data_IF_003995679882
#
_entry.id   IF_003995679882
#
_cell.length_a   1.000
_cell.length_b   1.000
_cell.length_c   1.000
_cell.angle_alpha   90.00
_cell.angle_beta   90.00
_cell.angle_gamma   90.00
#
_symmetry.space_group_name_H-M   'P 1'
#
loop_
_entity.id
_entity.type
_entity.pdbx_description
1 polymer ?
#
# COMPACT_ATOMS: atom_id res chain seq x y z
N UNK A 1 -18.63 40.11 2.27
CA UNK A 1 -17.24 39.84 2.04
C UNK A 1 -17.40 38.35 2.71
N UNK A 2 -17.03 37.27 1.96
CA UNK A 2 -16.97 36.06 2.06
C UNK A 2 -16.26 35.64 3.22
N UNK A 3 -17.19 34.42 4.17
CA UNK A 3 -16.28 34.62 5.28
C UNK A 3 -15.67 33.72 5.99
N UNK A 4 -14.91 33.43 4.33
CA UNK A 4 -13.84 32.23 4.28
C UNK A 4 -12.75 33.04 4.22
N UNK A 5 -11.26 33.11 4.38
CA UNK A 5 -10.18 33.74 3.97
C UNK A 5 -8.80 32.79 3.96
N UNK A 6 -8.35 32.88 3.12
CA UNK A 6 -6.92 32.00 2.55
C UNK A 6 -5.94 32.66 2.25
N UNK A 7 -5.14 32.37 3.34
CA UNK A 7 -3.44 32.67 3.44
C UNK A 7 -2.74 31.84 2.17
N UNK A 8 -2.02 32.35 1.66
CA UNK A 8 -1.55 31.83 0.38
C UNK A 8 -0.30 32.79 0.08
N UNK A 9 0.82 32.07 -0.78
CA UNK A 9 1.60 32.56 -1.59
C UNK A 9 1.88 32.02 -3.40
N UNK A 10 1.81 33.10 -4.39
CA UNK A 10 2.01 33.05 -5.78
C UNK A 10 3.01 31.53 -5.77
N UNK A 11 3.48 30.87 -4.71
CA UNK A 11 4.78 29.89 -5.68
C UNK A 11 3.65 28.32 -5.21
N UNK A 12 3.07 29.00 -4.22
CA UNK A 12 2.59 27.47 -3.23
C UNK A 12 1.61 26.39 -3.79
N UNK A 13 1.91 25.64 -4.13
CA UNK A 13 1.55 24.04 -4.50
C UNK A 13 -0.03 23.99 -4.16
N UNK A 14 0.48 23.74 -2.74
CA UNK A 14 -1.05 23.29 -1.98
C UNK A 14 -2.23 24.25 -1.85
N UNK A 15 -0.97 25.52 -2.07
CA UNK A 15 -2.39 26.99 -2.02
C UNK A 15 -3.07 26.38 -3.38
N UNK A 16 -2.93 26.18 -4.39
CA UNK A 16 -3.69 25.91 -5.56
C UNK A 16 -4.34 25.05 -5.59
N UNK A 17 -4.11 23.88 -4.74
CA UNK A 17 -5.12 23.23 -4.69
C UNK A 17 -6.26 22.92 -3.46
N UNK A 18 -5.92 23.88 -2.20
CA UNK A 18 -6.90 24.77 -1.71
C UNK A 18 -8.06 25.12 -2.15
N UNK A 19 -7.62 26.25 -3.52
CA UNK A 19 -8.41 27.24 -3.91
C UNK A 19 -9.29 26.55 -4.66
N UNK A 20 -8.57 25.34 -5.91
CA UNK A 20 -9.35 24.58 -6.72
C UNK A 20 -10.89 23.70 -6.06
N UNK A 21 -10.30 23.67 -5.07
CA UNK A 21 -10.87 22.67 -4.04
C UNK A 21 -12.19 23.52 -3.36
N UNK A 22 -12.16 24.29 -3.16
CA UNK A 22 -13.05 25.67 -3.01
C UNK A 22 -13.68 26.09 -4.13
N UNK A 23 -13.44 26.46 -5.06
CA UNK A 23 -13.80 26.29 -6.60
C UNK A 23 -14.92 25.74 -7.25
N UNK A 24 -14.64 24.26 -6.48
CA UNK A 24 -15.45 22.85 -7.17
C UNK A 24 -16.32 22.91 -5.89
N UNK A 25 -16.49 23.15 -4.83
CA UNK A 25 -17.40 23.45 -4.01
C UNK A 25 -18.22 24.57 -3.73
N UNK A 26 -18.27 25.33 -4.71
CA UNK A 26 -18.41 26.83 -5.27
C UNK A 26 -18.38 27.41 -4.02
N UNK A 27 -17.37 27.50 -2.90
CA UNK A 27 -17.08 28.18 -1.87
C UNK A 27 -16.57 30.07 -2.04
N UNK A 28 -17.56 30.26 -2.06
CA UNK A 28 -16.85 31.82 -2.02
C UNK A 28 -15.45 32.46 -0.85
N UNK A 29 -14.67 32.82 -1.48
CA UNK A 29 -13.19 32.94 -0.45
C UNK A 29 -13.08 34.19 -0.60
N UNK A 30 -11.98 34.79 0.12
CA UNK A 30 -11.08 35.70 -0.43
C UNK A 30 -9.69 35.60 -0.15
N UNK A 31 -8.95 35.12 -1.51
CA UNK A 31 -7.72 35.22 -1.29
C UNK A 31 -6.28 36.23 -0.86
N UNK A 32 -5.56 35.84 0.26
CA UNK A 32 -4.32 36.81 1.05
C UNK A 32 -3.25 36.58 0.43
N UNK A 33 -2.52 37.02 0.08
CA UNK A 33 -0.82 36.72 -0.75
C UNK A 33 -0.20 37.62 0.79
N UNK A 34 0.40 36.75 1.83
CA UNK A 34 1.28 36.78 2.64
C UNK A 34 2.86 37.04 2.28
N UNK A 35 3.08 36.54 0.95
CA UNK A 35 4.31 36.79 0.61
C UNK A 35 4.49 38.66 0.00
N UNK A 36 3.50 39.07 -0.17
CA UNK A 36 3.68 40.66 -0.59
C UNK A 36 3.11 41.44 0.48
N UNK A 37 2.32 40.72 1.57
CA UNK A 37 1.70 41.43 2.74
C UNK A 37 2.16 41.28 3.64
N UNK A 38 3.39 42.06 4.89
CA UNK A 38 3.83 41.84 6.14
C UNK A 38 2.79 41.93 6.65
N UNK A 39 2.17 42.69 6.72
CA UNK A 39 0.58 42.68 8.19
C UNK A 39 -0.49 41.01 7.82
N UNK A 40 -0.28 41.01 6.91
CA UNK A 40 -1.60 39.46 6.62
C UNK A 40 -0.89 38.41 7.24
N UNK A 41 0.89 38.70 6.80
CA UNK A 41 1.80 37.38 7.03
C UNK A 41 2.00 37.19 8.82
N UNK A 42 1.71 38.42 9.30
CA UNK A 42 1.92 38.58 11.12
C UNK A 42 0.61 37.77 11.57
N UNK A 43 -0.63 38.49 10.55
CA UNK A 43 -2.11 38.00 11.28
C UNK A 43 -1.78 36.77 10.93
N UNK A 44 -1.55 36.20 9.72
CA UNK A 44 -1.70 34.82 9.34
C UNK A 44 -1.03 33.91 10.95
N UNK A 45 0.16 34.24 10.83
CA UNK A 45 1.40 33.49 11.92
C UNK A 45 0.48 33.73 13.50
N UNK A 46 -0.10 34.67 13.80
CA UNK A 46 -1.24 35.21 15.39
C UNK A 46 -2.64 33.77 15.05
N UNK A 47 -2.90 34.00 14.39
CA UNK A 47 -4.03 32.90 14.30
C UNK A 47 -3.92 31.42 13.46
N UNK A 48 -2.81 31.44 13.47
CA UNK A 48 -2.35 29.82 13.08
C UNK A 48 -1.01 29.22 13.67
N UNK A 49 -0.32 30.08 14.42
CA UNK A 49 0.70 29.65 14.91
C UNK A 49 1.95 29.03 14.14
N UNK A 50 1.74 29.38 13.08
CA UNK A 50 2.84 28.72 12.03
C UNK A 50 3.36 29.91 11.09
N UNK A 51 4.60 29.56 9.95
CA UNK A 51 4.75 30.47 9.17
C UNK A 51 4.33 30.31 7.89
N UNK A 52 3.75 28.88 7.54
CA UNK A 52 3.44 28.41 6.68
C UNK A 52 2.59 28.68 5.93
N UNK A 53 2.23 28.66 4.71
CA UNK A 53 0.78 28.32 4.00
C UNK A 53 0.32 26.68 3.46
N UNK A 54 -1.02 26.93 3.16
CA UNK A 54 -1.89 27.77 2.78
C UNK A 54 -2.47 27.63 4.27
N UNK A 55 -3.04 28.67 5.08
CA UNK A 55 -3.81 29.14 6.25
C UNK A 55 -5.34 29.07 5.68
N UNK A 56 -6.33 28.36 6.36
CA UNK A 56 -7.62 28.95 5.80
C UNK A 56 -8.29 29.40 7.17
N UNK A 57 -9.14 30.35 7.35
CA UNK A 57 -9.69 30.88 8.18
C UNK A 57 -11.29 30.67 7.58
N UNK A 58 -12.12 30.20 8.67
CA UNK A 58 -13.52 30.10 8.43
C UNK A 58 -14.28 29.64 9.30
N UNK A 59 -15.53 30.36 9.46
CA UNK A 59 -16.37 29.85 10.88
C UNK A 59 -15.55 29.94 12.25
N UNK A 60 -14.73 30.63 12.58
CA UNK A 60 -13.85 31.11 13.84
C UNK A 60 -12.94 29.91 13.83
N UNK A 61 -12.84 29.17 12.80
CA UNK A 61 -11.89 28.21 12.80
C UNK A 61 -10.51 28.60 12.08
N UNK A 62 -9.24 28.12 12.51
CA UNK A 62 -8.14 28.64 11.37
C UNK A 62 -7.57 26.91 11.39
N UNK A 63 -7.83 26.76 9.51
CA UNK A 63 -7.13 25.35 9.19
C UNK A 63 -5.90 25.55 8.90
N UNK A 64 -4.83 24.39 9.17
CA UNK A 64 -3.99 24.42 8.70
C UNK A 64 -3.08 24.14 7.35
N UNK A 65 -2.67 24.04 6.36
CA UNK A 65 -2.37 23.79 5.08
C UNK A 65 -3.00 23.50 4.55
N UNK A 66 -3.42 22.00 3.10
CA UNK A 66 -4.74 21.34 2.62
C UNK A 66 -5.11 20.29 3.15
N UNK A 67 -5.99 20.63 4.77
CA UNK A 67 -6.24 19.31 5.52
C UNK A 67 -7.73 18.80 4.28
N UNK A 68 -7.87 17.97 4.13
CA UNK A 68 -9.08 17.84 3.53
C UNK A 68 -9.98 17.13 4.34
N UNK A 69 -9.97 16.75 5.61
CA UNK A 69 -10.72 16.32 6.71
C UNK A 69 -11.30 17.82 7.23
N UNK A 70 -10.26 18.56 7.65
CA UNK A 70 -10.51 19.73 8.25
C UNK A 70 -11.62 20.61 7.58
N UNK A 71 -11.04 20.70 5.88
CA UNK A 71 -12.20 21.69 5.05
C UNK A 71 -13.60 20.84 4.77
N UNK A 72 -13.52 19.59 5.09
CA UNK A 72 -14.99 18.91 4.81
C UNK A 72 -15.55 19.01 5.89
N UNK A 73 -15.27 19.32 6.72
CA UNK A 73 -16.21 19.23 8.19
C UNK A 73 -16.46 20.71 8.63
N UNK A 74 -16.09 21.73 7.62
CA UNK A 74 -16.42 23.12 7.78
C UNK A 74 -17.07 23.50 6.87
N UNK A 75 -16.48 23.43 5.54
CA UNK A 75 -17.28 23.38 3.73
C UNK A 75 -18.14 22.50 3.80
N UNK A 76 -18.67 21.45 4.46
CA UNK A 76 -19.66 20.33 3.99
C UNK A 76 -20.87 20.75 3.59
N UNK A 77 -21.39 21.60 2.71
CA UNK A 77 -22.62 21.72 1.96
C UNK A 77 -23.16 20.33 1.54
N UNK A 78 -24.16 19.99 2.69
CA UNK A 78 -24.79 19.13 2.51
C UNK A 78 -24.16 17.35 2.42
N UNK A 79 -24.35 17.01 3.48
CA UNK A 79 -24.54 15.06 3.37
C UNK A 79 -25.02 14.71 2.30
N UNK A 80 -24.72 13.86 1.71
CA UNK A 80 -25.43 12.91 1.12
C UNK A 80 -25.94 12.38 1.81
N UNK A 81 -27.33 12.36 2.01
CA UNK A 81 -28.44 11.69 2.77
C UNK A 81 -28.56 10.31 2.34
N UNK A 82 -27.25 9.56 3.63
CA UNK A 82 -28.01 7.94 3.65
C UNK A 82 -28.02 7.37 2.77
N UNK A 83 -26.96 6.68 2.37
CA UNK A 83 -26.82 5.57 1.84
C UNK A 83 -25.44 4.25 2.06
N UNK A 84 -26.00 3.06 2.19
CA UNK A 84 -25.24 2.28 2.12
C UNK A 84 -24.07 2.16 0.69
N UNK A 85 -22.86 2.49 1.11
CA UNK A 85 -21.97 2.26 0.04
C UNK A 85 -22.69 0.84 -1.59
N UNK A 86 -22.32 2.15 -2.54
CA UNK A 86 -22.48 1.25 -3.40
C UNK A 86 -21.39 -0.23 -3.59
N UNK A 87 -20.00 0.38 -3.57
CA UNK A 87 -19.11 -0.51 -3.08
C UNK A 87 -18.42 -0.28 -2.56
N UNK A 88 -17.61 -1.66 -1.38
CA UNK A 88 -17.01 -1.25 -0.77
C UNK A 88 -15.20 -2.31 -1.36
N UNK A 89 -14.13 -1.54 -1.19
CA UNK A 89 -12.75 -2.20 -1.68
C UNK A 89 -11.82 -2.43 -0.63
N UNK A 90 -11.65 -3.41 -0.24
CA UNK A 90 -10.93 -4.19 0.41
C UNK A 90 -9.70 -4.40 -0.16
N UNK A 91 -8.65 -2.88 0.62
CA UNK A 91 -7.23 -2.93 -0.12
C UNK A 91 -6.53 -1.99 -0.57
N UNK A 92 -5.83 -1.04 -0.25
CA UNK A 92 -5.22 -0.03 -1.01
C UNK A 92 -4.48 0.14 -1.70
N UNK A 93 -4.24 -0.63 -2.40
CA UNK A 93 -3.22 -1.44 -3.11
C UNK A 93 -3.28 -0.99 -4.50
N UNK A 94 -2.10 -1.28 -5.65
CA UNK A 94 -2.32 -0.70 -7.09
C UNK A 94 -3.87 -1.06 -7.71
N UNK A 95 -4.42 -2.30 -7.31
CA UNK A 95 -5.41 -3.26 -7.64
C UNK A 95 -6.99 -1.88 -6.86
N UNK A 96 -6.93 -2.31 -6.29
CA UNK A 96 -7.97 -1.34 -5.26
C UNK A 96 -8.00 -0.06 -5.79
N UNK A 97 -6.89 0.70 -5.34
CA UNK A 97 -6.74 2.46 -6.00
C UNK A 97 -7.40 2.49 -7.69
N UNK A 98 -6.64 1.44 -8.40
CA UNK A 98 -7.44 1.57 -9.84
C UNK A 98 -8.97 1.01 -9.63
N UNK A 99 -9.36 0.16 -8.76
CA UNK A 99 -11.05 -0.12 -8.91
C UNK A 99 -11.76 1.13 -8.42
N UNK A 100 -11.34 1.57 -7.65
CA UNK A 100 -11.70 2.74 -6.65
C UNK A 100 -11.68 4.03 -7.53
N UNK A 101 -10.78 4.66 -8.57
CA UNK A 101 -10.73 5.48 -9.33
C UNK A 101 -12.19 4.99 -10.59
N UNK A 102 -11.71 3.74 -11.27
CA UNK A 102 -13.25 3.42 -12.30
C UNK A 102 -14.39 3.17 -11.46
N UNK A 103 -14.66 3.09 -10.12
CA UNK A 103 -16.11 3.19 -9.60
C UNK A 103 -16.46 4.29 -9.35
N UNK A 104 -15.50 5.59 -8.77
CA UNK A 104 -16.01 6.84 -9.07
C UNK A 104 -16.08 7.07 -9.69
N UNK A 105 -15.83 7.25 -11.29
CA UNK A 105 -16.03 7.58 -12.44
C UNK A 105 -17.27 7.20 -12.94
N UNK A 106 -17.56 5.95 -12.81
CA UNK A 106 -18.73 5.42 -12.86
C UNK A 106 -20.45 6.22 -12.05
N UNK A 107 -19.73 7.15 -11.11
CA UNK A 107 -20.56 8.35 -10.36
C UNK A 107 -20.93 6.99 -8.88
N UNK A 108 -20.10 5.91 -8.57
CA UNK A 108 -20.83 5.04 -7.94
C UNK A 108 -20.11 5.72 -6.45
N UNK A 109 -21.21 5.07 -5.03
CA UNK A 109 -20.85 5.65 -3.59
C UNK A 109 -19.59 4.92 -3.55
N UNK A 110 -18.32 5.01 -3.01
CA UNK A 110 -16.98 4.38 -3.39
C UNK A 110 -16.76 4.45 -1.73
N UNK A 111 -16.24 3.37 -1.24
CA UNK A 111 -15.38 3.22 -0.01
C UNK A 111 -13.93 2.89 -0.67
N UNK A 112 -13.04 2.91 0.31
CA UNK A 112 -11.96 1.99 0.55
C UNK A 112 -11.65 1.28 2.18
N UNK A 113 -11.36 0.36 1.88
CA UNK A 113 -11.16 0.15 3.94
C UNK A 113 -9.70 -0.30 3.77
N UNK A 114 -8.35 -0.22 3.97
CA UNK A 114 -7.07 -0.07 3.98
C UNK A 114 -6.27 -0.39 5.21
N UNK A 115 -5.46 -0.89 5.46
CA UNK A 115 -4.50 -0.91 6.42
C UNK A 115 -3.24 -0.04 5.98
N UNK A 116 -2.96 0.06 4.81
CA UNK A 116 -2.08 1.47 4.33
C UNK A 116 -2.10 1.60 3.10
N UNK A 117 -1.58 2.83 2.23
CA UNK A 117 -2.18 3.36 1.64
C UNK A 117 -0.82 3.22 -0.10
N UNK A 118 -0.83 2.19 -0.66
CA UNK A 118 0.00 1.67 -1.61
C UNK A 118 0.33 0.23 -1.64
N UNK A 119 0.03 -0.59 -0.44
CA UNK A 119 0.06 -1.84 -0.66
C UNK A 119 1.33 -2.54 -0.64
N UNK A 120 2.08 -2.81 -0.64
CA UNK A 120 3.03 -3.96 -1.27
C UNK A 120 4.46 -2.81 -2.26
N UNK A 121 3.68 -2.15 -3.38
CA UNK A 121 4.20 -1.37 -4.27
C UNK A 121 5.40 -0.83 -3.73
N UNK A 122 4.64 -0.07 -2.34
CA UNK A 122 5.77 0.88 -1.65
C UNK A 122 7.28 0.13 -1.66
N UNK A 123 7.63 -0.70 -1.86
CA UNK A 123 8.57 -1.66 -1.17
C UNK A 123 9.68 -1.60 -2.43
N UNK A 124 8.81 -1.75 -3.36
CA UNK A 124 9.63 -1.84 -4.80
C UNK A 124 10.82 -0.68 -5.12
N UNK A 125 11.92 -0.52 -4.90
CA UNK A 125 13.33 0.24 -5.00
C UNK A 125 13.23 0.98 -6.78
N UNK A 126 12.65 -0.18 -7.57
CA UNK A 126 12.64 0.50 -8.94
C UNK A 126 12.03 -0.52 -9.29
N UNK A 127 11.07 0.44 -9.93
CA UNK A 127 9.74 -0.12 -10.84
C UNK A 127 10.48 0.21 -12.57
N UNK A 128 10.76 -0.41 -13.59
CA UNK A 128 10.60 -0.63 -14.86
C UNK A 128 9.82 -1.00 -15.77
N UNK A 129 8.94 -1.86 -16.02
CA UNK A 129 7.84 -2.59 -16.19
C UNK A 129 6.65 -2.12 -16.06
N UNK A 130 6.60 -0.86 -15.44
CA UNK A 130 5.20 -0.11 -15.79
C UNK A 130 4.51 0.89 -16.91
N UNK A 131 4.29 0.63 -17.89
CA UNK A 131 4.32 0.92 -19.36
C UNK A 131 3.63 2.53 -18.42
N UNK A 132 4.94 3.79 -19.79
CA UNK A 132 4.62 5.05 -19.05
C UNK A 132 5.56 5.35 -18.58
N UNK A 133 6.21 4.77 -17.85
CA UNK A 133 7.43 5.32 -16.83
C UNK A 133 8.32 4.43 -17.44
N UNK A 134 9.78 5.32 -17.76
CA UNK A 134 11.13 4.16 -18.44
C UNK A 134 11.39 3.71 -16.68
N UNK A 135 11.50 4.60 -15.38
CA UNK A 135 12.08 4.27 -14.49
C UNK A 135 11.14 4.50 -13.52
N UNK A 136 10.59 4.18 -12.17
CA UNK A 136 10.28 5.00 -11.10
C UNK A 136 10.30 4.32 -10.17
N UNK A 137 10.42 4.69 -8.27
CA UNK A 137 10.36 4.02 -7.59
C UNK A 137 9.03 3.83 -7.30
N UNK A 138 8.65 2.73 -6.35
CA UNK A 138 7.00 2.25 -5.65
C UNK A 138 6.55 2.94 -5.14
N UNK A 139 7.28 3.93 -4.11
CA UNK A 139 6.88 4.98 -3.43
C UNK A 139 6.34 6.29 -4.50
N UNK A 140 6.68 6.67 -5.20
CA UNK A 140 6.58 7.79 -6.37
C UNK A 140 5.39 7.22 -6.84
N UNK A 141 5.16 6.21 -7.76
CA UNK A 141 4.13 5.44 -8.22
C UNK A 141 3.29 5.37 -7.52
N UNK A 142 3.04 4.93 -6.52
CA UNK A 142 1.80 4.75 -5.40
C UNK A 142 1.21 6.39 -4.87
N UNK A 143 2.24 7.14 -4.75
CA UNK A 143 1.92 8.49 -4.67
C UNK A 143 1.01 9.15 -5.79
N UNK A 144 1.47 8.95 -6.89
CA UNK A 144 0.76 9.56 -8.07
C UNK A 144 -0.77 8.73 -8.28
N UNK A 145 -0.61 7.78 -7.99
CA UNK A 145 -2.30 7.07 -7.30
C UNK A 145 -2.99 7.40 -6.27
N UNK A 146 -2.50 7.80 -5.37
CA UNK A 146 -2.79 8.57 -4.47
C UNK A 146 -3.09 10.01 -4.49
N UNK A 147 -2.55 10.55 -5.19
CA UNK A 147 -3.24 12.17 -6.14
C UNK A 147 -4.47 11.91 -6.95
N UNK A 148 -4.48 10.60 -7.41
CA UNK A 148 -5.48 10.58 -8.66
C UNK A 148 -6.83 10.46 -7.78
N UNK A 149 -6.60 9.05 -6.92
CA UNK A 149 -7.85 9.14 -5.95
C UNK A 149 -8.14 10.24 -5.05
N UNK A 150 -7.63 10.98 -4.78
CA UNK A 150 -7.91 12.30 -3.08
C UNK A 150 -8.76 13.07 -4.51
N UNK A 151 -8.52 13.18 -5.89
CA UNK A 151 -9.30 14.08 -6.76
C UNK A 151 -10.84 13.99 -6.46
N UNK A 152 -11.02 12.49 -6.37
CA UNK A 152 -12.30 11.57 -5.96
C UNK A 152 -13.04 11.97 -5.09
N UNK A 153 -14.70 11.35 -5.00
CA UNK A 153 -15.32 11.63 -4.11
C UNK A 153 -15.54 10.81 -3.66
N UNK A 154 -14.76 9.97 -2.79
CA UNK A 154 -14.79 8.57 -2.08
C UNK A 154 -14.15 8.58 -0.47
N UNK A 155 -14.83 8.09 -0.07
CA UNK A 155 -14.09 7.49 1.61
C UNK A 155 -12.94 6.85 1.56
N UNK A 156 -11.71 7.12 2.15
CA UNK A 156 -10.84 5.85 2.44
C UNK A 156 -10.64 5.96 3.96
N UNK A 157 -11.10 4.58 4.74
CA UNK A 157 -11.26 4.19 5.86
C UNK A 157 -9.40 3.23 6.10
N UNK A 158 -8.40 3.99 7.10
CA UNK A 158 -7.42 3.35 7.48
C UNK A 158 -8.21 2.38 8.86
N UNK A 159 -7.98 1.18 8.16
CA UNK A 159 -8.40 -0.13 9.19
C UNK A 159 -8.26 -1.26 8.32
N UNK A 160 -8.24 -2.19 9.07
CA UNK A 160 -7.74 -3.97 8.30
C UNK A 160 -9.41 -4.43 8.86
N UNK A 161 -9.83 -5.49 8.07
CA UNK A 161 -10.96 -5.85 7.33
C UNK A 161 -10.67 -7.11 8.12
N UNK A 162 -11.62 -7.83 9.10
CA UNK A 162 -11.74 -8.81 10.14
C UNK A 162 -13.18 -9.86 9.60
N UNK A 163 -13.66 -9.61 9.01
CA UNK A 163 -15.07 -10.37 8.43
C UNK A 163 -15.84 -9.63 7.57
N UNK A 164 -16.53 -10.86 6.66
CA UNK A 164 -17.07 -10.23 5.60
C UNK A 164 -18.08 -11.76 5.50
N UNK A 165 -19.60 -10.97 5.53
CA UNK A 165 -20.67 -11.32 5.64
C UNK A 165 -21.60 -10.89 4.38
N UNK A 166 -23.05 -11.66 3.97
CA UNK A 166 -23.97 -11.45 3.60
C UNK A 166 -25.01 -11.09 4.17
N UNK A 167 -26.19 -10.20 4.04
CA UNK A 167 -27.30 -9.63 4.60
C UNK A 167 -28.15 -9.44 4.08
N UNK A 168 -29.44 -10.64 3.60
CA UNK A 168 -30.42 -9.99 1.73
C UNK A 168 -29.51 -9.93 1.33
N UNK A 169 -29.81 -8.24 0.57
CA UNK A 169 -29.26 -8.67 -0.85
C UNK A 169 -27.80 -7.28 -0.56
N UNK A 170 -27.06 -7.21 0.84
CA UNK A 170 -26.26 -6.53 1.31
C UNK A 170 -25.04 -7.41 1.69
N UNK A 171 -23.95 -6.73 1.62
CA UNK A 171 -22.71 -7.47 2.56
C UNK A 171 -22.19 -6.44 3.66
N UNK A 172 -22.00 -7.17 4.60
CA UNK A 172 -21.48 -6.36 6.11
C UNK A 172 -19.91 -6.61 6.22
N UNK A 173 -19.26 -5.73 6.38
CA UNK A 173 -17.58 -5.60 6.59
C UNK A 173 -17.29 -5.42 7.57
N UNK A 174 -17.19 -6.43 8.54
CA UNK A 174 -16.13 -5.80 10.27
C UNK A 174 -14.98 -5.97 10.17
N UNK A 175 -14.82 -4.76 10.58
CA UNK A 175 -12.86 -4.63 10.91
C UNK A 175 -12.60 -4.93 12.32
N UNK A 176 -11.15 -4.92 12.65
CA UNK A 176 -10.53 -5.16 13.85
C UNK A 176 -10.57 -3.86 14.78
N UNK A 177 -11.03 -2.40 14.38
CA UNK A 177 -11.14 -1.49 15.44
C UNK A 177 -12.59 -1.65 16.14
N UNK A 178 -13.26 -2.80 15.39
CA UNK A 178 -14.88 -2.88 15.49
C UNK A 178 -16.18 -1.94 15.18
N UNK A 179 -15.64 -1.71 14.10
CA UNK A 179 -16.26 -0.67 13.11
C UNK A 179 -17.34 -1.55 12.22
N UNK A 180 -18.38 -1.67 11.75
CA UNK A 180 -18.96 -2.31 10.80
C UNK A 180 -19.57 -1.41 9.70
N UNK A 181 -19.57 -1.70 8.22
CA UNK A 181 -19.98 -1.22 7.20
C UNK A 181 -20.54 -1.98 6.38
N UNK A 182 -21.52 -1.68 5.82
CA UNK A 182 -22.46 -2.32 4.80
C UNK A 182 -22.35 -1.72 3.35
N UNK A 183 -22.47 -2.25 2.31
CA UNK A 183 -22.68 -1.86 0.89
C UNK A 183 -23.24 -3.30 -0.18
N UNK A 184 -23.45 -2.71 -1.31
CA UNK A 184 -24.23 -3.33 -2.22
C UNK A 184 -23.46 -4.29 -3.35
N UNK A 185 -22.01 -4.23 -2.90
CA UNK A 185 -21.25 -5.10 -3.94
C UNK A 185 -19.79 -4.97 -3.40
N UNK A 186 -18.97 -5.82 -3.37
CA UNK A 186 -17.53 -5.77 -2.53
C UNK A 186 -16.48 -5.78 -3.76
N UNK A 187 -15.33 -5.61 -3.73
CA UNK A 187 -14.16 -5.40 -4.39
C UNK A 187 -13.07 -5.82 -3.19
N UNK A 188 -12.64 -7.39 -3.46
CA UNK A 188 -11.47 -8.02 -2.45
C UNK A 188 -10.21 -7.59 -3.38
N UNK A 189 -9.81 -6.98 -2.88
CA UNK A 189 -8.12 -6.58 -3.30
C UNK A 189 -7.02 -6.54 -2.03
N UNK A 190 -7.49 -7.24 -1.29
CA UNK A 190 -6.26 -6.98 0.15
C UNK A 190 -5.00 -7.74 -0.09
N UNK A 191 -4.87 -8.11 -1.27
CA UNK A 191 -3.33 -8.72 -1.96
C UNK A 191 -2.37 -9.85 -1.40
N UNK A 192 -1.20 -9.92 -0.55
CA UNK A 192 -0.75 -11.07 -0.24
C UNK A 192 0.08 -10.34 1.03
N UNK A 193 0.67 -11.13 1.60
CA UNK A 193 1.68 -10.38 2.80
C UNK A 193 2.95 -11.19 2.75
N UNK A 194 4.05 -10.63 3.36
CA UNK A 194 5.13 -11.34 3.50
C UNK A 194 5.05 -12.76 4.23
N UNK A 195 5.75 -14.00 3.98
CA UNK A 195 6.53 -15.36 5.01
C UNK A 195 7.12 -14.52 5.99
N UNK A 196 6.86 -15.29 6.88
CA UNK A 196 7.88 -15.52 8.03
C UNK A 196 8.49 -16.32 8.10
N UNK A 197 9.48 -16.66 8.76
CA UNK A 197 10.34 -18.05 8.89
C UNK A 197 9.55 -18.90 9.97
N UNK A 198 8.74 -18.37 10.80
CA UNK A 198 8.11 -19.42 12.16
C UNK A 198 8.90 -19.57 13.17
N UNK A 199 9.99 -19.33 13.29
CA UNK A 199 11.40 -19.74 14.26
C UNK A 199 10.94 -18.58 15.10
N UNK A 200 11.22 -19.70 17.12
CA UNK A 200 11.23 -19.12 17.92
C UNK A 200 12.07 -17.33 17.78
N UNK A 201 11.65 -16.83 18.33
CA UNK A 201 12.16 -15.53 18.62
C UNK A 201 12.37 -14.57 17.36
N UNK A 202 11.66 -14.50 16.37
CA UNK A 202 11.60 -14.40 15.49
C UNK A 202 10.72 -12.59 15.21
N UNK A 203 10.06 -12.85 16.02
CA UNK A 203 9.04 -11.91 16.22
C UNK A 203 9.78 -10.35 17.10
N UNK A 204 10.63 -10.79 17.94
CA UNK A 204 11.28 -9.95 18.84
C UNK A 204 12.68 -9.44 18.17
N UNK A 205 12.78 -10.08 16.79
CA UNK A 205 13.74 -9.46 15.90
C UNK A 205 13.36 -8.03 14.90
N UNK A 206 11.89 -8.71 14.38
CA UNK A 206 11.29 -7.69 13.77
C UNK A 206 11.44 -6.21 13.95
N UNK A 207 11.89 -5.29 12.94
CA UNK A 207 12.67 -4.02 13.37
C UNK A 207 13.75 -3.83 13.98
N UNK A 208 14.02 -4.58 14.75
CA UNK A 208 15.66 -4.92 15.58
C UNK A 208 16.38 -6.05 14.59
N UNK A 209 16.15 -6.05 13.43
CA UNK A 209 17.72 -7.01 12.34
C UNK A 209 16.78 -7.40 11.70
N UNK A 210 15.58 -8.15 11.85
CA UNK A 210 14.60 -8.59 10.68
C UNK A 210 13.94 -7.66 9.78
N UNK A 211 13.86 -7.82 8.49
CA UNK A 211 13.20 -6.82 7.57
C UNK A 211 12.55 -7.52 6.33
N UNK A 212 11.44 -7.17 5.97
CA UNK A 212 11.05 -7.61 4.70
C UNK A 212 10.80 -6.42 3.47
N UNK A 213 11.58 -5.62 3.51
CA UNK A 213 11.58 -4.12 2.31
C UNK A 213 13.33 -3.38 2.91
N UNK A 214 13.58 -4.21 1.70
CA UNK A 214 15.30 -3.83 1.34
C UNK A 214 15.24 -2.26 0.93
N UNK A 215 14.38 -1.74 0.46
CA UNK A 215 14.27 -0.24 -0.19
C UNK A 215 13.78 0.44 1.31
N UNK A 216 13.08 0.29 2.08
CA UNK A 216 12.84 0.82 3.45
C UNK A 216 14.15 0.63 4.35
N UNK A 217 14.09 -0.23 4.60
CA UNK A 217 15.26 -0.52 5.66
C UNK A 217 17.22 -0.75 5.15
N UNK A 218 17.27 -0.86 4.10
CA UNK A 218 18.28 -0.97 3.46
C UNK A 218 19.80 -0.26 4.05
N UNK A 219 19.34 1.22 3.92
CA UNK A 219 19.99 2.28 3.78
C UNK A 219 20.80 2.28 5.62
N UNK A 220 20.03 1.67 6.47
CA UNK A 220 20.41 1.79 7.79
C UNK A 220 21.45 0.36 8.12
N UNK A 221 21.80 -0.09 7.34
CA UNK A 221 22.56 -1.23 6.93
C UNK A 221 23.51 -1.04 6.28
N UNK A 222 23.81 0.05 6.32
CA UNK A 222 25.38 0.46 5.44
C UNK A 222 26.48 -0.22 6.32
N UNK A 223 27.55 -0.45 6.17
CA UNK A 223 28.79 -0.48 6.68
C UNK A 223 28.67 -2.32 7.27
N UNK A 224 27.59 -2.21 7.75
CA UNK A 224 26.86 -4.27 8.27
C UNK A 224 27.15 -5.49 7.66
N UNK A 225 27.06 -6.36 8.25
CA UNK A 225 26.83 -7.32 7.44
C UNK A 225 25.46 -7.66 7.11
N UNK A 226 25.04 -8.34 6.06
CA UNK A 226 23.71 -8.16 5.73
C UNK A 226 23.32 -10.18 5.29
N UNK A 227 22.41 -10.70 5.68
CA UNK A 227 22.23 -11.87 5.19
C UNK A 227 20.32 -11.91 4.56
N UNK A 228 20.22 -12.45 3.03
CA UNK A 228 19.36 -12.32 2.35
C UNK A 228 18.86 -13.47 2.41
N UNK A 229 17.42 -14.03 2.63
CA UNK A 229 16.85 -15.51 2.60
C UNK A 229 16.01 -15.59 1.31
N UNK A 230 16.23 -16.27 0.43
CA UNK A 230 15.17 -16.25 -0.82
C UNK A 230 16.01 -17.05 -2.02
N UNK A 231 15.43 -17.15 -2.78
CA UNK A 231 15.43 -17.64 -4.03
C UNK A 231 14.42 -17.56 -5.55
N UNK A 232 13.63 -16.10 -5.26
CA UNK A 232 13.45 -15.76 -5.84
C UNK A 232 13.78 -14.55 -7.33
N UNK A 233 12.91 -13.79 -7.81
CA UNK A 233 13.50 -12.83 -8.29
C UNK A 233 13.96 -11.61 -7.32
N UNK A 234 12.85 -11.56 -6.28
CA UNK A 234 12.88 -10.14 -4.91
C UNK A 234 14.13 -11.04 -4.21
N UNK A 235 14.37 -11.77 -3.88
CA UNK A 235 15.87 -12.38 -3.35
C UNK A 235 17.10 -11.49 -4.00
N UNK A 236 16.88 -12.02 -5.39
CA UNK A 236 18.45 -11.42 -6.23
C UNK A 236 18.25 -9.91 -6.53
N UNK A 237 17.31 -9.11 -6.21
CA UNK A 237 17.17 -7.94 -6.51
C UNK A 237 17.29 -7.33 -5.09
N UNK A 238 16.99 -7.83 -3.70
CA UNK A 238 17.53 -7.41 -2.54
C UNK A 238 19.04 -7.68 -2.53
N UNK A 239 19.61 -8.90 -2.85
CA UNK A 239 21.03 -9.02 -2.63
C UNK A 239 22.29 -7.78 -3.14
N UNK A 240 21.94 -8.02 -4.28
CA UNK A 240 22.58 -6.70 -5.26
C UNK A 240 22.19 -5.69 -4.73
N UNK A 241 20.92 -5.25 -4.39
CA UNK A 241 20.73 -3.64 -3.78
C UNK A 241 21.17 -3.76 -2.53
N UNK A 242 21.49 -4.59 -1.73
CA UNK A 242 22.54 -5.18 -0.55
C UNK A 242 24.22 -4.44 -0.33
N UNK A 243 24.27 -5.39 -1.39
CA UNK A 243 26.08 -5.66 -1.84
C UNK A 243 26.07 -3.88 -2.40
N UNK A 244 25.80 -2.82 -2.86
CA UNK A 244 25.92 -1.50 -3.32
C UNK A 244 26.14 -0.75 -1.60
N UNK A 245 25.37 -1.57 -0.44
CA UNK A 245 25.17 -0.26 0.63
C UNK A 245 25.64 -1.36 1.77
N UNK A 246 25.72 -2.46 1.89
CA UNK A 246 26.33 -3.08 3.30
C UNK A 246 27.68 -4.05 2.85
N UNK A 247 28.57 -3.93 3.95
CA UNK A 247 29.58 -4.56 3.83
C UNK A 247 30.06 -5.64 3.49
N UNK A 248 29.16 -6.94 3.87
CA UNK A 248 29.06 -8.10 3.29
C UNK A 248 27.67 -8.51 2.97
N UNK A 249 27.42 -9.23 1.76
CA UNK A 249 26.25 -9.94 1.91
C UNK A 249 26.08 -11.41 1.77
N UNK A 250 25.12 -12.17 2.53
CA UNK A 250 25.01 -13.32 2.56
C UNK A 250 23.52 -13.83 1.40
N UNK A 251 23.57 -14.84 0.81
CA UNK A 251 22.33 -15.44 -0.04
C UNK A 251 22.39 -16.75 0.49
N UNK A 252 20.90 -16.78 0.91
CA UNK A 252 20.75 -18.03 2.19
C UNK A 252 19.48 -18.64 0.89
N UNK A 253 19.58 -19.79 0.14
CA UNK A 253 18.96 -20.27 -1.01
C UNK A 253 18.83 -21.90 -0.40
N UNK A 254 17.14 -22.22 0.26
CA UNK A 254 16.50 -23.39 0.47
C UNK A 254 17.02 -24.33 -0.45
N UNK A 255 17.04 -24.35 -2.02
CA UNK A 255 17.25 -25.12 -3.14
C UNK A 255 18.31 -24.26 -4.33
N UNK A 256 16.89 -24.64 -5.33
CA UNK A 256 18.22 -24.06 -6.21
C UNK A 256 17.38 -22.31 -6.58
N UNK A 257 18.18 -21.45 -6.82
CA UNK A 257 17.73 -20.14 -7.39
C UNK A 257 16.78 -20.04 -8.37
N UNK A 258 15.91 -19.42 -8.98
CA UNK A 258 14.11 -18.67 -9.52
C UNK A 258 14.16 -18.15 -9.58
N UNK A 259 14.97 -17.38 -10.93
CA UNK A 259 14.67 -16.09 -10.89
C UNK A 259 14.58 -15.58 -12.39
N UNK A 260 14.49 -14.81 -13.22
CA UNK A 260 13.82 -14.38 -14.41
C UNK A 260 15.66 -14.10 -14.80
N UNK A 261 16.04 -14.35 -15.86
CA UNK A 261 17.55 -14.50 -16.59
C UNK A 261 17.71 -13.05 -16.72
N UNK A 262 17.45 -12.04 -16.51
CA UNK A 262 17.63 -10.14 -16.57
C UNK A 262 18.43 -10.77 -14.78
N UNK A 263 17.75 -10.54 -13.91
CA UNK A 263 18.06 -10.83 -12.49
C UNK A 263 19.23 -11.53 -12.37
N UNK A 264 19.26 -12.89 -12.68
CA UNK A 264 20.18 -14.25 -12.89
C UNK A 264 21.72 -13.47 -13.37
N UNK A 265 21.63 -12.55 -14.59
CA UNK A 265 22.55 -12.12 -15.43
C UNK A 265 23.06 -11.13 -14.20
N UNK A 266 22.41 -9.83 -13.53
CA UNK A 266 22.90 -9.25 -12.92
C UNK A 266 23.44 -9.69 -11.66
N UNK A 267 22.73 -10.31 -11.28
CA UNK A 267 23.32 -11.28 -9.63
C UNK A 267 24.97 -11.89 -10.09
N UNK A 268 24.83 -12.50 -11.12
CA UNK A 268 26.51 -13.35 -11.61
C UNK A 268 27.42 -11.87 -11.56
N UNK A 269 26.94 -10.57 -12.94
CA UNK A 269 27.85 -9.67 -13.13
C UNK A 269 28.34 -8.98 -11.35
N UNK A 270 27.39 -8.77 -10.64
CA UNK A 270 27.74 -8.04 -9.37
C UNK A 270 28.32 -8.42 -8.38
N UNK A 271 28.68 -9.67 -8.44
CA UNK A 271 30.10 -10.44 -7.44
C UNK A 271 29.55 -10.20 -6.14
N UNK A 272 30.59 -10.76 -5.35
CA UNK A 272 30.92 -10.37 -3.99
C UNK A 272 29.41 -10.50 -2.90
N UNK A 273 28.95 -11.42 -3.30
CA UNK A 273 27.56 -12.24 -2.42
C UNK A 273 28.13 -13.53 -2.62
N UNK A 274 28.15 -13.91 -0.73
CA UNK A 274 28.34 -15.50 0.17
C UNK A 274 26.99 -16.02 -0.60
N UNK A 275 27.33 -16.90 -0.81
CA UNK A 275 25.71 -17.90 -1.61
C UNK A 275 26.15 -19.28 -0.72
N UNK A 276 25.02 -19.67 -0.03
CA UNK A 276 24.61 -21.09 0.87
C UNK A 276 23.47 -21.43 0.36
N UNK A 277 23.62 -22.31 -0.30
CA UNK A 277 22.69 -23.09 -1.45
C UNK A 277 22.27 -24.64 -0.70
N UNK A 278 20.88 -24.98 -0.71
CA UNK A 278 20.48 -26.07 -0.20
C UNK A 278 20.39 -25.79 1.66
N UNK A 279 20.82 -24.60 2.14
CA UNK A 279 20.32 -24.22 3.32
C UNK A 279 19.12 -23.93 3.77
N UNK A 280 19.09 -23.75 4.73
CA UNK A 280 17.82 -22.75 5.73
C UNK A 280 18.05 -21.90 7.07
N UNK A 281 17.73 -21.29 7.46
CA UNK A 281 17.88 -20.93 8.55
C UNK A 281 16.77 -21.49 9.52
N UNK A 282 17.82 -21.82 10.68
CA UNK A 282 16.89 -22.69 11.90
C UNK A 282 16.81 -22.43 13.14
N UNK A 283 17.98 -21.24 13.15
CA UNK A 283 17.75 -20.51 14.64
C UNK A 283 18.15 -19.02 14.57
N UNK A 284 17.55 -18.07 15.35
CA UNK A 284 17.93 -16.67 15.58
C UNK A 284 18.20 -16.55 17.01
N UNK A 285 19.81 -15.41 16.77
CA UNK A 285 20.58 -15.34 18.01
C UNK A 285 20.69 -14.01 18.02
N UNK A 286 21.06 -13.19 19.33
CA UNK A 286 21.09 -11.83 19.22
C UNK A 286 20.35 -11.52 20.90
N UNK A 287 21.03 -10.30 21.74
CA UNK A 287 20.37 -9.48 22.66
C UNK A 287 18.67 -8.72 22.05
N UNK A 288 19.07 -7.88 22.27
CA UNK A 288 18.18 -6.66 22.13
C UNK A 288 18.16 -6.68 20.10
N UNK A 289 19.44 -6.50 19.70
CA UNK A 289 19.53 -7.06 18.14
C UNK A 289 19.89 -8.16 17.59
N UNK A 290 19.06 -8.44 16.22
CA UNK A 290 19.53 -9.76 15.79
C UNK A 290 21.55 -9.56 15.62
N UNK A 291 22.40 -10.77 15.71
CA UNK A 291 23.70 -10.49 15.82
C UNK A 291 24.51 -11.94 15.01
N UNK A 292 23.03 -13.03 14.92
CA UNK A 292 23.77 -14.10 14.01
C UNK A 292 22.42 -14.51 13.94
N UNK A 293 23.04 -15.76 12.53
CA UNK A 293 21.93 -16.45 12.35
C UNK A 293 22.17 -18.15 12.03
N UNK A 294 21.44 -19.00 12.67
CA UNK A 294 22.21 -20.97 12.71
C UNK A 294 21.56 -20.98 10.66
N UNK A 295 22.43 -21.69 10.20
CA UNK A 295 21.74 -22.10 8.86
C UNK A 295 21.63 -23.32 8.83
N UNK A 296 20.99 -24.35 8.49
CA UNK A 296 21.69 -25.72 8.10
C UNK A 296 21.13 -26.26 6.96
N UNK A 297 22.00 -27.48 6.63
CA UNK A 297 22.05 -27.53 5.21
C UNK A 297 21.09 -28.80 5.05
N UNK A 298 20.11 -29.07 4.19
CA UNK A 298 19.01 -29.99 4.30
C UNK A 298 19.17 -31.20 3.79
N UNK A 299 20.26 -31.99 3.57
CA UNK A 299 20.69 -33.37 2.83
C UNK A 299 21.70 -33.46 4.60
N UNK A 300 22.18 -32.76 4.44
CA UNK A 300 23.31 -33.18 6.22
C UNK A 300 22.99 -32.80 7.47
N UNK A 301 22.26 -32.08 7.59
CA UNK A 301 21.97 -31.40 9.08
C UNK A 301 23.31 -30.84 9.48
N UNK A 302 24.06 -30.20 8.51
CA UNK A 302 25.29 -29.44 8.81
C UNK A 302 24.82 -28.13 9.63
N UNK A 303 25.16 -27.23 10.30
CA UNK A 303 24.68 -26.50 10.96
C UNK A 303 25.86 -25.67 10.55
N UNK A 304 25.79 -24.28 10.44
CA UNK A 304 26.92 -22.88 10.46
C UNK A 304 26.40 -22.01 11.25
N UNK A 305 26.82 -21.25 12.00
CA UNK A 305 26.69 -19.87 12.20
C UNK A 305 27.12 -19.00 11.23
N UNK A 306 26.26 -18.14 10.92
CA UNK A 306 26.92 -16.77 10.30
C UNK A 306 26.42 -15.38 10.86
N UNK A 307 27.59 -14.26 11.28
CA UNK A 307 27.08 -12.81 11.97
C UNK A 307 26.25 -12.43 10.81
N UNK A 308 25.66 -11.84 11.05
CA UNK A 308 24.69 -10.77 10.93
C UNK A 308 24.04 -9.80 12.00
N UNK A 309 23.83 -8.34 11.02
CA UNK A 309 23.32 -7.28 11.62
C UNK A 309 21.88 -7.10 11.08
N UNK A 310 21.31 -7.75 9.90
CA UNK A 310 20.72 -7.58 9.17
C UNK A 310 20.20 -9.00 8.63
N UNK A 311 18.50 -9.23 8.71
CA UNK A 311 18.05 -10.52 8.05
C UNK A 311 17.20 -10.10 7.02
N UNK A 312 17.05 -10.31 5.91
CA UNK A 312 16.31 -9.47 4.90
C UNK A 312 15.49 -11.02 4.49
N UNK A 313 14.48 -11.11 4.62
CA UNK A 313 13.19 -12.42 4.02
C UNK A 313 12.98 -11.46 2.61
N UNK A 314 13.28 -12.47 1.76
CA UNK A 314 12.93 -13.04 0.19
C UNK A 314 11.97 -14.28 0.26
N UNK A 315 11.19 -14.97 0.92
CA UNK A 315 11.15 -16.37 1.12
C UNK A 315 9.15 -16.14 0.21
N UNK A 316 8.79 -14.99 0.15
CA UNK A 316 7.84 -15.20 -0.74
C UNK A 316 6.57 -14.91 -0.05
N UNK A 317 5.03 -15.12 -0.17
CA UNK A 317 3.94 -14.44 -0.05
C UNK A 317 2.84 -15.24 0.44
N UNK A 318 1.75 -14.64 1.27
CA UNK A 318 0.46 -15.59 1.88
C UNK A 318 -0.48 -14.68 1.40
N UNK A 319 -1.89 -15.28 0.95
CA UNK A 319 -2.63 -14.48 0.17
C UNK A 319 -3.57 -13.94 1.45
N UNK A 320 -3.47 -12.84 1.04
CA UNK A 320 -4.67 -11.93 2.98
C UNK A 320 -6.59 -12.20 2.92
N UNK A 321 -6.35 -13.46 2.76
CA UNK A 321 -7.58 -14.38 2.38
C UNK A 321 -8.43 -14.91 3.93
N UNK A 322 -7.87 -14.63 5.06
CA UNK A 322 -7.98 -15.23 6.79
C UNK A 322 -9.72 -14.59 7.07
N UNK A 323 -9.89 -13.20 6.95
CA UNK A 323 -11.11 -12.55 7.10
C UNK A 323 -12.37 -13.53 6.49
N UNK A 324 -12.12 -14.46 5.10
CA UNK A 324 -13.26 -14.64 4.23
C UNK A 324 -13.90 -15.79 5.29
N UNK A 325 -13.33 -16.09 5.45
CA UNK A 325 -13.72 -18.10 6.37
C UNK A 325 -14.60 -18.73 5.72
N UNK A 326 -13.65 -19.14 4.48
CA UNK A 326 -14.81 -19.57 3.48
C UNK A 326 -15.98 -18.84 2.20
N UNK A 327 -16.25 -17.66 2.78
CA UNK A 327 -17.35 -17.04 2.36
C UNK A 327 -17.18 -16.75 0.65
N UNK A 328 -15.46 -17.24 0.06
CA UNK A 328 -15.49 -17.09 -1.10
C UNK A 328 -14.95 -18.33 -1.44
N UNK A 329 -14.89 -18.88 -2.79
CA UNK A 329 -13.72 -20.26 -3.38
C UNK A 329 -12.84 -19.50 -3.69
N UNK A 330 -11.96 -20.54 -3.02
CA UNK A 330 -10.25 -20.19 -2.65
C UNK A 330 -9.38 -21.81 -3.60
N UNK A 331 -8.21 -21.70 -3.94
CA UNK A 331 -7.61 -22.63 -4.69
C UNK A 331 -6.37 -22.97 -3.62
N UNK A 332 -6.05 -24.16 -3.48
CA UNK A 332 -4.58 -24.46 -2.48
C UNK A 332 -3.89 -23.96 -2.01
N UNK A 333 -4.17 -22.81 -2.85
CA UNK A 333 -2.95 -22.06 -2.59
C UNK A 333 -3.40 -20.58 -1.53
N UNK A 334 -4.79 -20.82 -1.38
CA UNK A 334 -5.23 -19.69 -0.51
C UNK A 334 -6.21 -18.73 -1.55
N UNK A 335 -5.52 -18.57 -2.85
CA UNK A 335 -5.97 -17.13 -3.82
C UNK A 335 -7.32 -17.59 -4.26
N UNK A 336 -8.20 -16.33 -4.20
CA UNK A 336 -9.41 -16.52 -4.39
C UNK A 336 -9.47 -16.50 -6.84
N UNK A 337 -10.61 -17.45 -6.32
CA UNK A 337 -10.86 -18.14 -7.54
C UNK A 337 -11.67 -17.04 -8.38
N UNK A 338 -11.56 -16.62 -9.40
CA UNK A 338 -12.05 -15.81 -9.92
C UNK A 338 -12.27 -16.01 -11.96
N UNK A 339 -13.21 -15.85 -12.48
CA UNK A 339 -13.91 -15.55 -14.09
C UNK A 339 -12.11 -14.25 -14.51
N UNK A 340 -12.08 -14.07 -15.61
CA UNK A 340 -11.74 -13.52 -16.83
C UNK A 340 -11.76 -11.98 -16.12
N UNK A 341 -13.21 -11.64 -15.77
CA UNK A 341 -13.72 -10.34 -15.36
C UNK A 341 -13.25 -10.02 -13.87
N UNK A 342 -12.84 -11.26 -13.26
CA UNK A 342 -13.04 -10.90 -11.71
C UNK A 342 -14.25 -10.80 -10.80
N UNK A 343 -15.15 -11.92 -11.30
CA UNK A 343 -15.85 -12.25 -10.87
C UNK A 343 -15.92 -13.52 -10.28
N UNK A 344 -16.44 -13.36 -8.84
CA UNK A 344 -16.13 -14.92 -7.89
C UNK A 344 -17.17 -15.71 -7.88
N UNK A 345 -17.43 -17.14 -6.94
CA UNK A 345 -18.69 -17.58 -7.05
C UNK A 345 -19.44 -16.85 -6.42
N UNK A 346 -19.88 -16.03 -5.56
CA UNK A 346 -20.84 -15.04 -4.67
C UNK A 346 -20.94 -14.04 -5.92
N UNK A 347 -22.39 -13.58 -5.81
CA UNK A 347 -22.76 -12.37 -6.93
C UNK A 347 -22.38 -11.78 -6.09
N UNK A 348 -22.49 -10.64 -6.44
CA UNK A 348 -22.02 -9.16 -5.88
C UNK A 348 -20.15 -8.91 -5.79
N UNK A 349 -19.78 -9.95 -5.73
CA UNK A 349 -18.61 -9.89 -4.78
C UNK A 349 -17.18 -10.33 -5.97
N UNK A 350 -16.16 -9.16 -5.87
CA UNK A 350 -15.48 -9.48 -7.19
C UNK A 350 -14.19 -9.63 -6.07
N UNK A 351 -13.22 -9.66 -7.62
CA UNK A 351 -11.45 -9.62 -6.49
C UNK A 351 -10.83 -9.03 -7.91
N UNK A 352 -9.89 -8.78 -7.27
CA UNK A 352 -8.73 -8.55 -8.36
C UNK A 352 -7.40 -7.98 -7.66
N UNK A 353 -6.09 -8.52 -9.06
CA UNK A 353 -4.40 -8.32 -8.12
C UNK A 353 -4.31 -9.55 -7.45
N UNK A 354 -3.18 -9.20 -6.71
CA UNK A 354 -2.41 -10.67 -6.27
C UNK A 354 -2.96 -11.87 -5.08
N UNK A 355 -4.40 -11.39 -4.28
CA UNK A 355 -5.01 -12.20 -4.00
C UNK A 355 -5.82 -13.19 -4.30
N UNK A 356 -6.22 -12.66 -5.93
CA UNK A 356 -6.42 -13.95 -6.89
C UNK A 356 -5.57 -14.87 -7.39
N UNK A 357 -6.32 -16.13 -8.07
CA UNK A 357 -5.62 -16.89 -8.49
C UNK A 357 -4.85 -16.26 -10.07
N UNK A 358 -5.32 -15.18 -10.68
CA UNK A 358 -4.39 -14.22 -11.38
C UNK A 358 -2.80 -14.89 -11.53
N UNK A 359 -2.16 -15.65 -12.82
CA UNK A 359 -0.84 -16.24 -12.77
C UNK A 359 0.17 -15.50 -12.52
N UNK A 360 0.01 -13.79 -13.34
CA UNK A 360 1.04 -12.49 -13.19
C UNK A 360 1.01 -11.73 -11.73
N UNK A 361 1.48 -12.12 -11.27
CA UNK A 361 1.67 -10.59 -9.56
C UNK A 361 2.25 -9.82 -9.77
N UNK A 362 1.82 -8.73 -10.74
CA UNK A 362 2.87 -7.34 -10.82
C UNK A 362 1.75 -6.33 -11.00
N UNK A 363 2.68 -4.98 -10.67
CA UNK A 363 1.79 -3.67 -10.23
C UNK A 363 1.06 -3.63 -11.56
N UNK A 364 1.30 -3.82 -12.48
CA UNK A 364 0.46 -3.29 -13.94
C UNK A 364 -0.98 -4.17 -14.34
N UNK A 365 -0.44 -5.62 -13.32
CA UNK A 365 -1.79 -7.04 -14.25
C UNK A 365 -3.09 -6.42 -12.78
N UNK A 366 -2.08 -6.01 -11.21
CA UNK A 366 -3.00 -5.71 -10.22
C UNK A 366 -4.08 -4.38 -10.89
N UNK A 367 -3.41 -3.86 -11.94
CA UNK A 367 -4.08 -2.36 -11.74
C UNK A 367 -5.12 -2.66 -12.83
N UNK A 368 -4.59 -3.67 -13.91
CA UNK A 368 -5.93 -3.88 -14.88
C UNK A 368 -6.61 -4.87 -14.15
N UNK A 369 -6.81 -5.66 -13.84
CA UNK A 369 -7.21 -6.56 -12.75
C UNK A 369 -8.59 -5.93 -12.17
N UNK A 370 -8.00 -4.45 -11.63
CA UNK A 370 -8.99 -3.82 -10.75
C UNK A 370 -9.96 -3.08 -11.21
N UNK A 371 -9.57 -2.44 -12.59
CA UNK A 371 -10.24 -1.87 -13.48
C UNK A 371 -11.67 -2.64 -14.02
N UNK A 372 -11.10 -4.22 -14.69
CA UNK A 372 -12.08 -4.81 -14.26
C UNK A 372 -12.93 -5.29 -13.84
N UNK A 373 -12.42 -5.37 -12.62
CA UNK A 373 -13.58 -5.97 -11.47
C UNK A 373 -14.68 -4.43 -10.70
N UNK A 374 -14.17 -3.26 -11.26
CA UNK A 374 -14.74 -2.66 -11.15
C UNK A 374 -15.97 -2.11 -12.00
N UNK A 375 -15.66 -2.74 -13.67
CA UNK A 375 -16.54 -2.79 -14.50
C UNK A 375 -17.23 -3.33 -14.57
N UNK A 376 -17.12 -4.80 -14.13
CA UNK A 376 -18.04 -5.79 -13.23
C UNK A 376 -18.77 -5.65 -12.47
N UNK A 377 -18.70 -5.31 -11.10
CA UNK A 377 -19.08 -4.46 -10.24
C UNK A 377 -20.23 -3.17 -10.70
N UNK A 378 -20.13 -2.49 -11.87
CA UNK A 378 -21.01 -1.51 -11.95
C UNK A 378 -21.95 -1.99 -12.54
N UNK A 379 -21.38 -3.17 -13.78
CA UNK A 379 -22.90 -4.30 -14.44
C UNK A 379 -23.45 -4.82 -13.63
N UNK A 380 -22.91 -5.67 -12.45
CA UNK A 380 -23.80 -6.04 -11.36
C UNK A 380 -25.09 -4.87 -10.79
N UNK A 381 -24.00 -3.84 -10.01
CA UNK A 381 -25.19 -3.05 -9.60
C UNK A 381 -26.21 -2.40 -10.40
N UNK A 382 -26.16 -2.33 -11.92
CA UNK A 382 -27.03 -1.34 -12.52
C UNK A 382 -27.94 -2.89 -12.95
N UNK A 383 -27.53 -3.97 -12.95
CA UNK A 383 -28.53 -5.27 -12.91
C UNK A 383 -29.62 -5.41 -12.42
N UNK A 384 -28.87 -4.74 -10.41
CA UNK A 384 -30.36 -5.20 -9.54
C UNK A 384 -30.92 -3.52 -9.02
N UNK A 385 -31.03 -2.55 -10.50
CA UNK A 385 -32.17 -1.61 -10.43
C UNK A 385 -32.71 -1.75 -11.70
#
# INVERSE_FOLDING_TARGET
>A
MSDVRVYSTKNCQYCRLLKAFLDRKKIKYESIDVGENIEAAKEMVELSGQYGVPVTVAEGKTIIGFDIPALNEIFGVRRKEDGIPDVIIIGGGPAGMTAAMYCSRKMLNTMIITENIGGQALESWSVENYMGFKLISGSDLMQKFEEQIRTQDMTIELDSVSSLKEDGNEYIIGTESGSEYRCRAVIITSGVSPKWLGLEKEERYIGRGISICSTCDGPLFRDKIVTVVGGGNYALTTAIEMSKIAKEVNLIVRSKIRADEIYLSQYRDTGGINTYTNYVVSELSGNDFLKSVTIEERKTGEKKILETDGLFLAIGHQTNTAFLDGFVARNEKGEIIIDINGNTDRKGVFSAGDVTSVKGKQIIIASGDGAKAALSAYEYLMSQR
#
